data_IF_817899541173
#
_entry.id   IF_817899541173
#
_cell.length_a   1.000
_cell.length_b   1.000
_cell.length_c   1.000
_cell.angle_alpha   90.00
_cell.angle_beta   90.00
_cell.angle_gamma   90.00
#
_symmetry.space_group_name_H-M   'P 1'
#
loop_
_entity.id
_entity.type
_entity.pdbx_description
1 polymer ?
#
# COMPACT_ATOMS: atom_id res chain seq x y z
N UNK A 1 14.07 -4.89 -19.62
CA UNK A 1 13.81 -6.33 -19.99
C UNK A 1 12.60 -5.92 -21.06
N UNK A 2 11.18 -5.59 -20.74
CA UNK A 2 10.11 -5.44 -21.40
C UNK A 2 10.02 -4.09 -22.42
N UNK A 3 10.80 -2.82 -22.14
CA UNK A 3 11.09 -1.93 -22.73
C UNK A 3 12.00 -2.21 -24.01
N UNK A 4 12.60 -3.26 -24.10
CA UNK A 4 13.47 -3.93 -24.72
C UNK A 4 12.60 -4.65 -26.02
N UNK A 5 12.37 -5.73 -25.66
CA UNK A 5 10.91 -6.35 -26.59
C UNK A 5 10.28 -5.71 -27.41
N UNK A 6 9.46 -4.56 -26.49
CA UNK A 6 8.33 -3.98 -27.17
C UNK A 6 8.69 -3.66 -29.00
N UNK A 7 9.67 -2.92 -29.37
CA UNK A 7 9.82 -2.93 -30.40
C UNK A 7 9.48 -4.22 -31.32
N UNK A 8 10.47 -4.96 -30.80
CA UNK A 8 10.68 -6.15 -31.89
C UNK A 8 8.98 -7.02 -32.22
N UNK A 9 8.15 -6.39 -31.51
CA UNK A 9 6.71 -7.05 -31.32
C UNK A 9 5.56 -6.08 -31.95
N UNK A 10 6.67 -4.67 -32.66
CA UNK A 10 5.70 -3.67 -33.25
C UNK A 10 4.94 -3.16 -32.23
N UNK A 11 4.89 -2.74 -30.54
CA UNK A 11 4.67 -2.02 -29.57
C UNK A 11 4.90 -1.18 -29.06
N UNK A 12 4.54 0.10 -28.63
CA UNK A 12 5.13 1.13 -28.17
C UNK A 12 5.69 0.45 -26.81
N UNK A 13 6.58 1.45 -26.40
CA UNK A 13 7.64 1.28 -24.99
C UNK A 13 6.89 1.47 -24.38
N UNK A 14 6.44 0.91 -22.61
CA UNK A 14 5.83 1.29 -22.12
C UNK A 14 6.55 2.18 -21.30
N UNK A 15 6.07 3.41 -20.74
CA UNK A 15 5.62 4.22 -19.77
C UNK A 15 6.20 3.83 -18.06
N UNK A 16 6.87 4.58 -17.27
CA UNK A 16 7.47 3.71 -16.10
C UNK A 16 7.38 5.30 -15.04
N UNK A 17 6.97 4.64 -13.85
CA UNK A 17 6.66 6.08 -13.05
C UNK A 17 7.46 5.36 -11.58
N UNK A 18 8.29 5.74 -11.07
CA UNK A 18 9.28 5.02 -9.85
C UNK A 18 8.65 5.59 -8.33
N UNK A 19 8.69 5.05 -7.57
CA UNK A 19 8.22 5.40 -6.23
C UNK A 19 9.50 4.94 -5.50
N UNK A 20 9.25 5.81 -4.12
CA UNK A 20 10.71 5.20 -3.15
C UNK A 20 9.66 4.51 -2.17
N UNK A 21 10.41 3.22 -1.48
CA UNK A 21 9.70 2.41 -0.58
C UNK A 21 9.54 3.28 0.25
N UNK A 22 8.34 2.85 1.07
CA UNK A 22 8.17 3.15 2.88
C UNK A 22 9.39 2.54 3.35
N UNK A 23 9.86 3.12 4.22
CA UNK A 23 10.92 2.45 5.43
C UNK A 23 10.61 1.44 6.20
N UNK A 24 10.91 0.47 6.52
CA UNK A 24 10.18 -0.84 7.35
C UNK A 24 10.53 0.02 9.07
N UNK A 25 9.52 -0.62 9.64
CA UNK A 25 9.49 -0.35 11.12
C UNK A 25 10.71 -0.37 12.37
N UNK A 26 11.77 -0.95 11.49
CA UNK A 26 13.04 -1.47 12.22
C UNK A 26 13.97 -0.32 11.72
N UNK A 27 14.04 0.18 11.11
CA UNK A 27 14.90 1.64 10.27
C UNK A 27 14.44 2.04 8.53
N UNK A 28 15.50 2.54 8.29
CA UNK A 28 15.58 3.03 6.83
C UNK A 28 16.66 2.11 5.96
N UNK A 29 17.27 1.24 6.36
CA UNK A 29 18.08 0.27 5.75
C UNK A 29 17.08 -1.02 5.03
N UNK A 30 15.76 -1.08 5.62
CA UNK A 30 14.45 -2.16 5.33
C UNK A 30 13.60 -1.38 4.79
N UNK A 31 13.45 -2.13 3.68
CA UNK A 31 11.79 -1.87 3.06
C UNK A 31 10.55 -2.84 3.50
N UNK A 32 9.58 -2.39 4.05
CA UNK A 32 8.38 -2.78 4.68
C UNK A 32 7.97 -4.07 4.13
N UNK A 33 7.99 -5.11 4.23
CA UNK A 33 7.94 -6.59 3.58
C UNK A 33 6.93 -7.19 4.64
N UNK A 34 5.82 -7.58 4.03
CA UNK A 34 5.22 -8.99 4.85
C UNK A 34 5.77 -10.11 5.17
N UNK A 35 6.31 -10.73 5.13
CA UNK A 35 7.58 -11.46 5.33
C UNK A 35 7.56 -11.43 7.14
N UNK A 36 7.96 -9.91 7.56
CA UNK A 36 7.98 -9.56 9.11
C UNK A 36 6.85 -8.95 9.42
N UNK A 37 6.33 -9.53 10.46
CA UNK A 37 4.98 -8.97 10.70
C UNK A 37 5.43 -7.95 12.03
N UNK A 38 6.53 -7.64 12.42
CA UNK A 38 7.51 -6.61 13.75
C UNK A 38 7.76 -5.08 12.47
N UNK A 39 7.80 -5.75 10.91
CA UNK A 39 8.22 -4.24 10.17
C UNK A 39 7.17 -3.69 9.80
N UNK A 40 6.08 -4.63 9.69
CA UNK A 40 5.05 -4.11 8.82
C UNK A 40 3.73 -3.71 9.77
N UNK A 41 2.98 -2.40 9.26
CA UNK A 41 1.47 -2.45 9.73
C UNK A 41 0.70 -2.71 8.44
N UNK A 42 0.17 -3.80 8.98
CA UNK A 42 -0.72 -4.40 7.70
C UNK A 42 -2.36 -3.52 8.38
N UNK A 43 -2.99 -3.66 6.78
CA UNK A 43 -4.20 -3.05 6.78
C UNK A 43 -5.33 -3.86 7.61
N UNK A 44 -5.19 -5.16 7.90
CA UNK A 44 -6.21 -5.73 8.93
C UNK A 44 -5.65 -5.59 10.42
N UNK A 45 -4.66 -4.72 10.64
CA UNK A 45 -4.04 -4.37 12.01
C UNK A 45 -5.52 -3.61 12.62
N UNK A 46 -5.80 -3.47 14.30
CA UNK A 46 -6.44 -2.94 14.76
C UNK A 46 -6.00 -1.93 15.37
N UNK A 47 -6.34 -0.46 15.94
CA UNK A 47 -5.43 0.50 16.48
C UNK A 47 -4.97 0.73 17.42
N UNK A 48 -4.90 -0.49 18.52
CA UNK A 48 -4.20 -1.36 19.55
C UNK A 48 -2.96 -1.75 18.89
N UNK A 49 -3.01 -3.07 17.50
CA UNK A 49 -1.96 -3.11 17.31
C UNK A 49 -1.04 -2.43 16.69
N UNK A 50 -1.24 -1.51 16.14
CA UNK A 50 -0.93 -0.24 15.28
C UNK A 50 0.21 0.52 15.94
N UNK A 51 -0.47 1.03 17.50
CA UNK A 51 0.35 1.96 18.66
C UNK A 51 1.23 1.08 18.93
N UNK A 52 1.29 -0.22 19.52
CA UNK A 52 1.88 -1.10 19.97
C UNK A 52 2.96 -1.31 18.87
N UNK A 53 3.03 -1.67 17.75
CA UNK A 53 4.18 -1.82 16.68
C UNK A 53 5.02 -0.93 16.13
N UNK A 54 4.42 0.49 16.90
CA UNK A 54 5.49 1.41 16.72
C UNK A 54 6.17 1.77 17.79
N UNK A 55 5.88 1.18 18.71
CA UNK A 55 6.71 2.06 20.32
C UNK A 55 7.80 1.09 20.40
N UNK A 56 8.58 0.36 19.72
CA UNK A 56 9.71 -0.15 19.96
C UNK A 56 10.97 0.10 19.89
N UNK A 57 11.19 1.33 19.01
CA UNK A 57 12.74 2.09 19.03
C UNK A 57 12.28 3.44 19.11
N UNK A 58 13.10 3.85 19.88
CA UNK A 58 13.13 5.71 20.02
C UNK A 58 14.35 6.46 19.71
N UNK A 59 13.91 7.86 19.67
CA UNK A 59 15.31 8.35 19.38
C UNK A 59 14.82 10.19 19.35
N UNK A 60 13.74 10.63 19.41
CA UNK A 60 13.13 11.87 19.85
C UNK A 60 12.17 11.77 20.85
N UNK A 61 11.98 13.13 21.37
CA UNK A 61 10.69 13.59 22.39
C UNK A 61 9.48 12.46 21.86
N UNK A 62 9.77 11.40 21.63
CA UNK A 62 8.58 10.43 20.77
C UNK A 62 6.79 10.12 20.44
N UNK A 63 6.73 10.61 22.16
CA UNK A 63 5.57 10.60 22.56
C UNK A 63 4.27 11.07 21.35
N UNK A 64 4.75 12.66 20.78
CA UNK A 64 3.81 13.67 20.04
C UNK A 64 4.00 13.18 18.50
N UNK A 65 5.16 13.31 18.32
CA UNK A 65 5.57 12.86 17.01
C UNK A 65 4.93 11.66 16.13
N UNK A 66 5.04 10.30 17.38
CA UNK A 66 4.05 9.07 17.19
C UNK A 66 3.35 9.00 17.27
N UNK A 67 2.39 9.97 18.35
CA UNK A 67 0.97 10.05 18.51
C UNK A 67 0.44 10.70 17.15
N UNK A 68 0.61 11.47 16.64
CA UNK A 68 0.40 12.67 15.24
C UNK A 68 0.46 11.45 14.43
N UNK A 69 1.91 10.63 14.07
CA UNK A 69 1.93 9.87 12.95
C UNK A 69 1.47 8.44 13.13
N UNK A 70 0.74 8.17 14.28
CA UNK A 70 -0.31 7.20 14.73
C UNK A 70 -1.86 7.44 14.05
N UNK A 71 -2.23 8.81 14.34
CA UNK A 71 -3.58 8.91 14.28
C UNK A 71 -3.85 9.26 13.17
N UNK A 72 -3.11 9.80 11.81
CA UNK A 72 -2.98 9.68 10.52
C UNK A 72 -2.53 8.71 9.79
N UNK A 73 -1.71 7.86 10.20
CA UNK A 73 -2.10 6.10 9.68
C UNK A 73 -3.08 5.49 9.93
N UNK A 74 -3.88 5.60 11.02
CA UNK A 74 -4.90 4.72 11.78
C UNK A 74 -6.26 5.51 10.75
N UNK A 75 -6.09 6.38 10.79
CA UNK A 75 -7.14 7.43 9.88
C UNK A 75 -7.45 6.55 8.43
N UNK A 76 -6.26 6.60 8.10
CA UNK A 76 -5.96 6.32 5.96
C UNK A 76 -6.45 4.07 6.22
N UNK A 77 -6.25 3.68 7.35
CA UNK A 77 -6.34 2.01 7.30
C UNK A 77 -7.84 2.16 7.87
N UNK A 78 -8.28 3.13 8.49
CA UNK A 78 -10.33 2.54 8.98
C UNK A 78 -10.34 2.94 7.66
N UNK A 79 -10.79 3.90 6.80
CA UNK A 79 -10.75 4.38 5.72
C UNK A 79 -10.61 3.20 4.83
N UNK A 80 -9.55 2.90 4.84
CA UNK A 80 -9.55 1.74 3.68
C UNK A 80 -10.21 0.14 3.97
N UNK A 81 -10.27 0.12 5.51
CA UNK A 81 -11.32 -1.09 6.18
C UNK A 81 -12.52 -0.99 5.77
N UNK A 82 -13.28 0.50 5.55
CA UNK A 82 -14.70 0.96 5.71
C UNK A 82 -15.10 0.57 4.19
N UNK A 83 -14.01 0.79 3.27
CA UNK A 83 -13.89 0.64 1.77
C UNK A 83 -14.30 -0.83 1.66
N UNK A 84 -13.46 -1.72 1.93
CA UNK A 84 -13.50 -2.94 2.14
C UNK A 84 -14.56 -3.77 2.74
N UNK A 85 -15.44 -3.37 3.08
CA UNK A 85 -16.60 -3.93 3.64
C UNK A 85 -17.65 -3.47 2.79
N UNK A 86 -17.75 -2.27 1.88
CA UNK A 86 -19.15 -2.03 0.98
C UNK A 86 -18.74 -3.29 -0.51
N UNK A 87 -17.18 -3.51 -0.59
CA UNK A 87 -16.90 -4.78 -1.60
C UNK A 87 -17.89 -6.42 -1.45
N UNK A 88 -18.43 -6.28 -2.37
CA UNK A 88 -19.02 -7.41 -2.17
C UNK A 88 -18.76 -8.71 -3.54
N UNK A 89 -18.81 -9.55 -2.99
CA UNK A 89 -18.52 -10.82 -4.50
C UNK A 89 -19.15 -10.20 -5.77
N UNK A 90 -20.19 -10.04 -5.91
CA UNK A 90 -20.79 -9.09 -6.95
C UNK A 90 -19.88 -8.49 -7.75
N UNK A 91 -19.40 -7.14 -7.35
CA UNK A 91 -18.95 -6.13 -7.62
C UNK A 91 -17.08 -6.74 -7.50
N UNK A 92 -16.52 -7.45 -6.93
CA UNK A 92 -15.45 -8.70 -7.37
C UNK A 92 -15.33 -9.07 -8.67
N UNK A 93 -16.58 -9.88 -9.01
CA UNK A 93 -17.06 -10.63 -10.06
C UNK A 93 -16.86 -9.64 -11.21
N UNK A 94 -17.57 -8.15 -11.18
CA UNK A 94 -17.78 -7.42 -11.78
C UNK A 94 -16.36 -6.45 -12.41
N UNK A 95 -15.47 -6.65 -11.29
CA UNK A 95 -14.16 -5.77 -11.94
C UNK A 95 -12.76 -7.65 -11.93
N UNK A 96 -12.94 -8.61 -12.16
CA UNK A 96 -12.53 -9.57 -13.15
C UNK A 96 -13.25 -10.01 -13.97
N UNK A 97 -14.15 -9.81 -14.47
CA UNK A 97 -14.93 -9.65 -15.98
C UNK A 97 -13.87 -8.52 -16.86
N UNK A 98 -14.15 -10.03 -17.87
CA UNK A 98 -13.62 -9.37 -19.35
C UNK A 98 -14.74 -8.08 -20.09
N UNK A 99 -14.73 -7.22 -20.03
CA UNK A 99 -15.61 -6.51 -20.14
C UNK A 99 -15.19 -4.93 -20.74
N UNK A 100 -15.55 -4.05 -22.01
CA UNK A 100 -15.56 -2.86 -22.46
C UNK A 100 -15.66 -1.78 -21.20
N UNK A 101 -14.49 -1.52 -21.26
CA UNK A 101 -14.05 0.11 -20.17
C UNK A 101 -15.13 1.08 -20.65
N UNK A 102 -15.52 2.68 -20.01
CA UNK A 102 -16.00 3.43 -20.30
C UNK A 102 -15.22 4.31 -21.00
N UNK A 103 -14.04 4.38 -21.69
CA UNK A 103 -13.07 4.90 -22.29
C UNK A 103 -13.49 4.30 -23.91
N UNK A 104 -13.63 5.70 -24.65
CA UNK A 104 -13.91 5.78 -26.35
C UNK A 104 -12.39 5.78 -26.82
N UNK A 105 -11.58 4.76 -27.58
CA UNK A 105 -10.76 4.56 -28.25
C UNK A 105 -10.90 5.32 -29.70
N UNK A 106 -10.68 6.51 -29.97
CA UNK A 106 -10.59 6.86 -31.44
C UNK A 106 -9.58 6.25 -31.92
#
# INVERSE_FOLDING_TARGET
>A
MTRDVAPRLKYPKPALIYSTFLPALQGAQAKMAASDENTCIYISDTSKQIKNKSYTKGDLLTGELKKLAIDEVTKVIVDMQERRKIITDDIVKQFTAIRQLKYTFN
#
